data_IF_482444386517
#
_entry.id   IF_482444386517
#
_cell.length_a   1.000
_cell.length_b   1.000
_cell.length_c   1.000
_cell.angle_alpha   90.00
_cell.angle_beta   90.00
_cell.angle_gamma   90.00
#
_symmetry.space_group_name_H-M   'P 1'
#
loop_
_entity.id
_entity.type
_entity.pdbx_description
1 polymer ?
#
# COMPACT_ATOMS: atom_id res chain seq x y z
N UNK A 1 -16.51 3.17 12.58
CA UNK A 1 -17.60 4.18 11.44
C UNK A 1 -18.04 3.24 10.31
N UNK A 2 -17.12 3.55 9.59
CA UNK A 2 -17.46 2.79 8.02
C UNK A 2 -17.58 1.67 7.84
N UNK A 3 -16.75 0.47 8.60
CA UNK A 3 -17.21 -1.29 8.91
C UNK A 3 -18.51 -1.23 9.66
N UNK A 4 -18.96 -0.32 10.49
CA UNK A 4 -19.99 -0.74 11.11
C UNK A 4 -21.18 -0.35 10.50
N UNK A 5 -20.84 0.76 9.89
CA UNK A 5 -22.26 1.03 8.46
C UNK A 5 -22.45 -0.22 7.84
N UNK A 6 -21.17 -0.37 6.92
CA UNK A 6 -21.22 -1.96 5.87
C UNK A 6 -22.23 -3.27 6.90
N UNK A 7 -21.70 -3.34 8.29
CA UNK A 7 -22.09 -4.73 8.85
C UNK A 7 -23.22 -3.85 8.91
N UNK A 8 -23.80 -3.07 9.43
CA UNK A 8 -25.36 -2.80 9.25
C UNK A 8 -26.37 -3.25 7.96
N UNK A 9 -26.05 -2.61 7.09
CA UNK A 9 -26.09 -2.59 5.92
C UNK A 9 -26.19 -3.95 5.28
N UNK A 10 -25.04 -4.58 5.11
CA UNK A 10 -24.88 -6.14 4.61
C UNK A 10 -24.93 -7.02 5.18
N UNK A 11 -25.31 -7.20 6.80
CA UNK A 11 -24.67 -7.46 7.44
C UNK A 11 -23.74 -9.00 7.72
N UNK A 12 -22.64 -8.61 6.87
CA UNK A 12 -20.92 -9.04 6.43
C UNK A 12 -20.26 -8.27 6.83
N UNK A 13 -19.04 -8.32 7.18
CA UNK A 13 -17.66 -7.99 7.68
C UNK A 13 -17.22 -7.22 6.29
N UNK A 14 -16.90 -6.42 5.97
CA UNK A 14 -16.10 -5.47 5.16
C UNK A 14 -14.85 -6.16 5.31
N UNK A 15 -14.37 -6.89 3.90
CA UNK A 15 -13.49 -7.59 3.10
C UNK A 15 -12.80 -6.46 2.49
N UNK A 16 -11.38 -6.17 2.82
CA UNK A 16 -10.89 -5.45 1.59
C UNK A 16 -10.63 -6.19 0.27
N UNK A 17 -11.00 -7.58 0.02
CA UNK A 17 -11.08 -8.38 -0.90
C UNK A 17 -11.76 -7.93 -1.82
N UNK A 18 -13.08 -7.35 -1.09
CA UNK A 18 -14.55 -7.10 -1.51
C UNK A 18 -14.55 -5.61 -2.51
N UNK A 19 -13.86 -5.11 -2.17
CA UNK A 19 -13.33 -3.63 -2.54
C UNK A 19 -12.04 -3.88 -3.61
N UNK A 20 -11.17 -4.85 -3.46
CA UNK A 20 -10.41 -4.49 -4.82
C UNK A 20 -10.46 -5.60 -5.70
N UNK A 21 -11.31 -6.67 -5.60
CA UNK A 21 -11.88 -6.83 -6.82
C UNK A 21 -12.70 -6.07 -7.39
N UNK A 22 -13.61 -5.01 -6.88
CA UNK A 22 -14.62 -3.97 -7.91
C UNK A 22 -13.53 -2.95 -8.37
N UNK A 23 -12.30 -2.63 -7.54
CA UNK A 23 -11.63 -1.47 -8.57
C UNK A 23 -10.71 -2.18 -9.31
N UNK A 24 -10.63 -3.54 -9.44
CA UNK A 24 -9.10 -4.03 -10.28
C UNK A 24 -9.11 -4.01 -11.69
N UNK A 25 -10.53 -3.53 -12.34
CA UNK A 25 -11.41 -3.40 -13.65
C UNK A 25 -11.69 -2.19 -13.67
N UNK A 26 -11.19 -0.93 -12.84
CA UNK A 26 -11.08 0.68 -12.94
C UNK A 26 -10.46 1.11 -14.03
N UNK A 27 -10.88 1.61 -15.23
CA UNK A 27 -9.76 1.78 -16.80
C UNK A 27 -8.87 2.98 -15.77
N UNK A 28 -9.23 3.65 -14.46
CA UNK A 28 -7.75 4.55 -14.10
C UNK A 28 -7.07 4.13 -13.19
N UNK A 29 -7.21 2.79 -13.10
CA UNK A 29 -6.22 2.17 -12.00
C UNK A 29 -5.56 1.39 -12.97
N UNK A 30 -6.23 0.63 -14.37
CA UNK A 30 -5.47 -0.44 -15.30
C UNK A 30 -4.16 0.34 -15.66
N UNK A 31 -4.41 1.47 -16.15
CA UNK A 31 -2.84 2.41 -16.59
C UNK A 31 -1.95 2.28 -15.90
N UNK A 32 -1.82 2.05 -14.41
CA UNK A 32 -0.89 1.88 -13.21
C UNK A 32 -0.08 0.71 -13.19
N UNK A 33 -0.37 -0.23 -13.40
CA UNK A 33 -0.09 -1.76 -13.87
C UNK A 33 0.98 -1.91 -14.91
N UNK A 34 0.70 -1.16 -15.96
CA UNK A 34 1.60 -1.26 -17.28
C UNK A 34 2.71 -0.60 -17.14
N UNK A 35 3.90 -0.64 -16.61
CA UNK A 35 5.51 0.04 -16.23
C UNK A 35 5.93 -1.23 -15.83
N UNK A 36 5.86 -2.27 -16.80
CA UNK A 36 7.15 -3.46 -17.23
C UNK A 36 8.16 -2.33 -18.00
N UNK A 37 9.46 -2.63 -17.98
CA UNK A 37 10.00 -2.20 -19.46
C UNK A 37 9.86 -1.61 -20.22
N UNK A 38 10.38 -0.27 -20.66
CA UNK A 38 10.62 0.30 -21.28
C UNK A 38 11.24 1.44 -21.79
N UNK A 39 11.93 2.50 -20.85
CA UNK A 39 12.62 3.71 -20.73
C UNK A 39 13.55 3.18 -21.97
N UNK A 40 13.32 3.58 -23.17
CA UNK A 40 14.58 3.63 -24.41
C UNK A 40 14.59 5.18 -24.81
N UNK A 41 15.34 5.21 -24.27
CA UNK A 41 16.41 6.55 -25.16
C UNK A 41 15.78 7.26 -26.15
N UNK A 42 15.30 7.94 -26.47
CA UNK A 42 15.83 8.64 -27.45
C UNK A 42 15.53 10.41 -27.33
N UNK A 43 16.70 10.79 -27.03
CA UNK A 43 17.54 12.02 -27.65
C UNK A 43 17.95 12.86 -29.02
N UNK A 44 17.58 13.68 -29.47
CA UNK A 44 17.96 14.58 -30.37
C UNK A 44 16.90 15.24 -30.96
N UNK A 45 16.81 16.40 -31.27
CA UNK A 45 17.59 17.70 -31.42
C UNK A 45 16.74 19.05 -31.95
N UNK A 46 16.84 20.15 -31.52
CA UNK A 46 17.82 21.41 -32.01
C UNK A 46 17.59 21.43 -33.00
N UNK A 47 16.46 22.68 -34.30
CA UNK A 47 16.20 24.07 -33.67
C UNK A 47 15.73 24.43 -35.14
N UNK A 48 15.15 26.04 -34.62
CA UNK A 48 14.80 26.69 -35.44
C UNK A 48 14.01 26.71 -36.42
N UNK A 49 13.57 28.00 -37.02
CA UNK A 49 13.09 28.81 -38.13
C UNK A 49 12.06 27.83 -39.13
N UNK A 50 10.45 28.64 -39.18
CA UNK A 50 10.27 29.63 -40.35
C UNK A 50 8.54 28.31 -41.63
N UNK A 51 7.95 29.31 -41.63
CA UNK A 51 7.34 29.21 -42.98
C UNK A 51 6.47 27.97 -43.75
N UNK A 52 4.96 28.48 -43.62
CA UNK A 52 4.40 28.22 -45.09
C UNK A 52 3.39 26.98 -44.71
N UNK A 53 1.77 27.14 -44.85
CA UNK A 53 1.01 26.68 -45.81
C UNK A 53 0.25 25.24 -45.77
N UNK A 54 -0.80 25.17 -45.00
CA UNK A 54 -2.09 24.60 -45.65
C UNK A 54 -2.06 23.59 -46.21
N UNK A 55 -2.44 21.95 -46.18
CA UNK A 55 -3.51 21.26 -46.80
C UNK A 55 -4.29 20.32 -46.16
N UNK A 56 -5.72 20.59 -46.12
CA UNK A 56 -6.91 19.84 -46.12
C UNK A 56 -7.20 18.27 -46.48
N UNK A 57 -7.25 17.10 -45.83
CA UNK A 57 -8.43 16.17 -46.21
C UNK A 57 -7.76 15.08 -47.08
N UNK A 58 -7.84 13.59 -46.85
CA UNK A 58 -8.50 12.30 -46.29
C UNK A 58 -8.32 11.57 -46.70
N UNK A 59 -8.05 10.50 -45.83
CA UNK A 59 -8.57 8.88 -46.18
C UNK A 59 -8.36 7.97 -45.30
N UNK A 60 -8.76 7.08 -44.07
CA UNK A 60 -9.96 6.13 -44.65
C UNK A 60 -10.06 5.16 -43.45
N UNK A 61 -11.43 4.76 -42.76
CA UNK A 61 -12.02 3.33 -42.74
C UNK A 61 -11.37 3.32 -41.48
N UNK A 62 -12.26 2.86 -40.38
CA UNK A 62 -12.60 1.47 -39.98
C UNK A 62 -12.55 2.02 -38.36
N UNK A 63 -14.22 1.81 -38.09
CA UNK A 63 -14.25 1.23 -36.58
C UNK A 63 -14.44 1.96 -35.35
N UNK A 64 -16.19 2.04 -34.71
CA UNK A 64 -16.39 2.35 -33.81
C UNK A 64 -16.22 3.50 -32.86
N UNK A 65 -16.09 4.77 -33.31
CA UNK A 65 -16.16 5.50 -32.24
C UNK A 65 -17.13 5.18 -31.39
N UNK A 66 -16.96 3.85 -30.31
CA UNK A 66 -17.72 4.12 -28.89
C UNK A 66 -17.37 5.28 -28.19
N UNK A 67 -18.43 6.18 -28.23
CA UNK A 67 -19.11 7.94 -27.54
C UNK A 67 -18.06 7.48 -26.32
N UNK A 68 -16.92 8.13 -26.43
CA UNK A 68 -16.56 8.62 -24.91
C UNK A 68 -17.76 9.15 -24.24
N UNK A 69 -17.53 8.63 -22.90
CA UNK A 69 -18.69 10.08 -22.34
C UNK A 69 -18.79 11.75 -22.35
N UNK A 70 -18.70 12.40 -22.85
CA UNK A 70 -18.49 13.76 -22.55
C UNK A 70 -18.92 13.76 -21.34
N UNK A 71 -18.17 14.54 -20.48
CA UNK A 71 -18.30 14.72 -18.92
C UNK A 71 -17.55 13.85 -17.94
N UNK A 72 -16.04 14.15 -17.83
CA UNK A 72 -15.44 14.16 -16.77
C UNK A 72 -14.74 15.11 -16.53
N UNK A 73 -14.60 16.28 -16.81
CA UNK A 73 -13.90 17.46 -16.79
C UNK A 73 -14.46 18.40 -15.61
N UNK A 74 -14.21 18.38 -14.35
CA UNK A 74 -14.25 19.07 -12.80
C UNK A 74 -13.90 18.09 -12.01
N UNK A 75 -12.75 18.11 -11.33
CA UNK A 75 -12.12 18.99 -10.43
C UNK A 75 -10.57 19.65 -10.60
N UNK A 76 -10.01 20.39 -11.35
CA UNK A 76 -9.17 21.16 -11.48
C UNK A 76 -9.44 21.63 -9.93
N UNK A 77 -9.95 21.93 -9.13
CA UNK A 77 -9.80 22.98 -7.73
C UNK A 77 -8.06 23.45 -7.70
N UNK A 78 -7.50 24.36 -8.22
CA UNK A 78 -6.20 25.08 -8.17
C UNK A 78 -6.18 25.89 -7.02
N UNK A 79 -6.59 25.53 -5.99
CA UNK A 79 -6.72 26.17 -5.13
C UNK A 79 -5.16 26.46 -4.41
N UNK A 80 -4.67 27.31 -5.23
CA UNK A 80 -3.85 29.03 -4.73
C UNK A 80 -3.82 29.10 -3.19
N UNK A 81 -3.31 28.59 -2.37
CA UNK A 81 -3.85 29.58 -1.14
C UNK A 81 -2.10 30.23 -1.02
N UNK A 82 -2.23 31.30 -0.64
CA UNK A 82 -1.51 32.48 0.05
C UNK A 82 -1.04 32.03 0.89
N UNK A 83 0.44 31.58 1.04
CA UNK A 83 0.87 31.84 2.67
C UNK A 83 0.70 30.63 3.40
N UNK A 84 1.30 29.66 3.69
CA UNK A 84 2.25 29.50 5.14
C UNK A 84 3.23 28.25 4.69
N UNK A 85 4.51 28.42 4.58
CA UNK A 85 5.40 27.85 4.57
C UNK A 85 5.69 26.85 5.87
N UNK A 86 4.92 27.10 6.84
CA UNK A 86 5.52 26.44 8.02
C UNK A 86 3.76 25.32 8.40
N UNK A 87 3.62 25.27 7.92
CA UNK A 87 2.00 24.36 8.25
C UNK A 87 2.34 23.03 7.57
N UNK A 88 2.86 23.78 6.05
CA UNK A 88 3.28 21.72 5.30
C UNK A 88 4.36 21.35 5.54
N UNK A 89 5.46 22.36 6.63
CA UNK A 89 6.57 21.53 7.60
C UNK A 89 6.18 20.93 8.27
N UNK A 90 5.68 21.52 9.72
CA UNK A 90 4.50 20.78 10.82
C UNK A 90 4.03 19.78 10.40
N UNK A 91 3.43 19.79 9.07
CA UNK A 91 3.28 18.69 8.50
C UNK A 91 3.27 17.28 8.46
N UNK A 92 4.65 17.94 7.33
CA UNK A 92 5.58 16.53 7.00
C UNK A 92 6.49 15.99 8.61
N UNK A 93 6.41 17.08 9.20
CA UNK A 93 7.26 16.34 10.58
C UNK A 93 6.59 15.54 11.14
N UNK A 94 5.15 16.17 11.24
CA UNK A 94 4.28 14.92 11.75
C UNK A 94 3.91 13.61 11.28
N UNK A 95 4.30 13.90 10.11
CA UNK A 95 4.02 12.66 9.12
C UNK A 95 5.33 11.87 9.49
N UNK A 96 6.57 12.38 9.09
CA UNK A 96 7.92 11.36 9.72
C UNK A 96 8.22 11.01 11.45
N UNK A 97 7.53 11.79 12.22
CA UNK A 97 7.45 11.30 13.49
C UNK A 97 6.24 9.83 13.73
N UNK A 98 5.17 10.09 12.98
CA UNK A 98 4.46 8.95 12.97
C UNK A 98 4.93 7.58 12.65
N UNK A 99 5.41 7.54 11.21
CA UNK A 99 6.42 7.04 10.54
C UNK A 99 7.56 6.31 11.71
N UNK A 100 8.15 7.52 12.19
CA UNK A 100 9.39 6.70 13.53
C UNK A 100 8.37 5.79 14.23
N UNK A 101 7.10 6.30 15.19
CA UNK A 101 6.69 5.54 15.85
C UNK A 101 5.74 4.04 15.55
N UNK A 102 5.43 4.05 13.95
CA UNK A 102 5.27 3.22 13.67
C UNK A 102 5.98 1.91 13.19
N UNK A 103 7.31 2.47 13.19
CA UNK A 103 8.34 1.45 13.13
C UNK A 103 8.86 1.46 14.28
N UNK A 104 8.79 1.75 15.55
CA UNK A 104 9.29 1.77 16.74
C UNK A 104 7.72 0.79 17.39
N UNK A 105 7.00 0.85 16.98
CA UNK A 105 5.93 -0.51 17.71
C UNK A 105 6.11 -1.55 16.84
N UNK A 106 6.33 -1.51 15.81
CA UNK A 106 6.41 -2.45 14.74
C UNK A 106 7.97 -3.99 15.23
N UNK A 107 9.14 -2.80 15.70
CA UNK A 107 10.02 -3.34 16.26
C UNK A 107 9.86 -4.02 17.41
N UNK A 108 9.18 -3.24 18.60
CA UNK A 108 8.47 -4.02 19.88
C UNK A 108 7.91 -4.94 19.40
N UNK A 109 6.81 -5.19 18.62
CA UNK A 109 5.75 -5.91 18.54
C UNK A 109 6.67 -7.66 17.53
N UNK A 110 7.92 -7.24 17.20
CA UNK A 110 8.58 -8.27 16.79
C UNK A 110 9.40 -9.01 17.96
N UNK A 111 10.10 -8.21 18.89
CA UNK A 111 10.73 -8.92 20.18
C UNK A 111 9.69 -9.54 20.96
N UNK A 112 8.19 -8.94 21.14
CA UNK A 112 7.16 -9.35 22.00
C UNK A 112 6.54 -10.68 21.18
N UNK A 113 6.63 -11.20 20.22
CA UNK A 113 6.40 -11.92 19.38
C UNK A 113 7.23 -13.10 19.60
N UNK A 114 8.69 -12.92 19.64
CA UNK A 114 9.83 -13.97 19.48
C UNK A 114 9.53 -14.09 21.17
N UNK A 115 9.33 -13.53 22.10
CA UNK A 115 8.77 -13.90 23.64
C UNK A 115 7.72 -14.54 23.77
N UNK A 116 6.70 -14.32 23.22
CA UNK A 116 5.52 -14.90 23.28
C UNK A 116 5.63 -16.52 22.33
N UNK A 117 6.33 -16.82 21.35
CA UNK A 117 6.70 -18.08 20.56
C UNK A 117 7.51 -18.89 21.63
N UNK A 118 8.50 -18.46 22.99
CA UNK A 118 9.27 -19.07 23.46
C UNK A 118 8.41 -19.12 24.52
N UNK A 119 7.15 -18.48 25.00
CA UNK A 119 6.16 -18.87 25.83
C UNK A 119 5.74 -20.05 26.12
N UNK A 120 5.27 -20.28 24.67
CA UNK A 120 4.39 -21.01 24.01
C UNK A 120 5.12 -22.31 24.14
N UNK A 121 6.44 -22.19 23.56
CA UNK A 121 7.06 -23.50 23.36
C UNK A 121 7.29 -24.13 24.75
N UNK A 122 7.27 -23.37 25.85
CA UNK A 122 7.74 -24.00 27.04
C UNK A 122 6.49 -24.21 27.91
N UNK A 123 5.42 -23.63 27.77
CA UNK A 123 3.81 -23.88 28.28
C UNK A 123 3.85 -25.42 27.11
N UNK A 124 4.11 -25.91 26.21
CA UNK A 124 3.60 -26.77 25.19
C UNK A 124 4.85 -28.02 25.99
N UNK A 125 5.76 -27.68 26.53
CA UNK A 125 6.91 -28.76 27.39
C UNK A 125 6.60 -29.07 29.04
N UNK A 126 5.45 -28.15 29.46
CA UNK A 126 4.93 -28.40 30.61
C UNK A 126 3.74 -28.99 30.80
N UNK A 127 3.28 -28.92 29.26
CA UNK A 127 1.66 -29.80 29.37
C UNK A 127 1.93 -31.35 29.22
N UNK A 128 3.24 -31.38 28.58
CA UNK A 128 3.82 -32.88 27.90
C UNK A 128 3.43 -33.60 29.16
N UNK A 129 2.50 -35.06 29.55
CA UNK A 129 2.90 -35.54 30.24
C UNK A 129 3.90 -36.93 30.38
N UNK A 130 3.90 -37.27 29.24
CA UNK A 130 4.94 -38.27 28.48
C UNK A 130 6.27 -37.81 29.30
N UNK A 131 7.40 -38.99 29.72
CA UNK A 131 8.69 -38.65 29.77
C UNK A 131 9.66 -38.03 28.93
N UNK A 132 9.89 -36.51 29.35
CA UNK A 132 10.87 -35.86 28.68
C UNK A 132 11.94 -36.28 28.13
N UNK A 133 12.52 -36.12 26.79
CA UNK A 133 13.81 -36.82 26.16
C UNK A 133 14.98 -35.84 27.00
N UNK A 134 16.06 -36.25 27.61
CA UNK A 134 17.42 -35.42 28.13
C UNK A 134 17.41 -33.93 27.71
N UNK A 135 17.48 -33.58 26.38
CA UNK A 135 17.43 -32.70 25.06
C UNK A 135 16.57 -31.57 25.66
N UNK A 136 14.55 -32.48 25.74
CA UNK A 136 13.84 -31.34 25.94
C UNK A 136 13.43 -30.94 27.53
N UNK A 137 13.82 -31.66 28.16
CA UNK A 137 14.24 -31.76 29.76
C UNK A 137 15.48 -30.41 29.34
N UNK A 138 16.28 -30.57 29.12
CA UNK A 138 17.47 -28.93 29.22
C UNK A 138 16.88 -28.10 28.57
N UNK A 139 16.30 -27.86 27.69
CA UNK A 139 15.97 -27.03 26.72
C UNK A 139 14.71 -26.43 28.36
N UNK A 140 13.78 -26.74 28.47
CA UNK A 140 13.16 -26.13 29.31
C UNK A 140 13.34 -25.18 30.50
N UNK A 141 14.55 -26.60 30.76
CA UNK A 141 15.32 -25.80 31.98
C UNK A 141 15.69 -24.52 31.58
N UNK A 142 16.33 -24.24 30.66
CA UNK A 142 17.03 -22.98 30.13
C UNK A 142 16.20 -22.22 29.59
N UNK A 143 15.12 -22.41 29.11
CA UNK A 143 13.50 -21.45 28.86
C UNK A 143 13.39 -20.75 30.28
N UNK A 144 13.52 -21.59 31.54
CA UNK A 144 12.80 -21.10 32.67
C UNK A 144 13.86 -19.94 33.22
N UNK A 145 15.47 -20.70 33.26
CA UNK A 145 16.08 -20.20 33.33
C UNK A 145 16.13 -18.37 32.94
N UNK A 146 15.78 -18.40 31.19
CA UNK A 146 16.10 -17.02 30.56
C UNK A 146 14.46 -16.28 31.25
N UNK A 147 13.76 -16.65 31.56
CA UNK A 147 12.00 -15.83 32.24
C UNK A 147 12.34 -15.79 33.27
N UNK A 148 13.34 -15.98 34.31
CA UNK A 148 13.60 -15.78 35.89
C UNK A 148 14.48 -14.58 35.60
N UNK A 149 15.44 -14.59 34.93
CA UNK A 149 16.67 -13.80 35.52
C UNK A 149 16.03 -12.64 34.44
#
# INVERSE_FOLDING_TARGET
MAQEIYFNDHKQKFTMEHAWLELRYDQKWLGASTTKDKVKSKRRKVDSQTAQSSSSVQDGHGEEAMTRPVGVKAAKGKGKKPVRKQATLEEEEKERMELKNIWEIKQADFANKQTLNKQKLLDSLVTKTEPLTELESALKIKLITEFLV
#
